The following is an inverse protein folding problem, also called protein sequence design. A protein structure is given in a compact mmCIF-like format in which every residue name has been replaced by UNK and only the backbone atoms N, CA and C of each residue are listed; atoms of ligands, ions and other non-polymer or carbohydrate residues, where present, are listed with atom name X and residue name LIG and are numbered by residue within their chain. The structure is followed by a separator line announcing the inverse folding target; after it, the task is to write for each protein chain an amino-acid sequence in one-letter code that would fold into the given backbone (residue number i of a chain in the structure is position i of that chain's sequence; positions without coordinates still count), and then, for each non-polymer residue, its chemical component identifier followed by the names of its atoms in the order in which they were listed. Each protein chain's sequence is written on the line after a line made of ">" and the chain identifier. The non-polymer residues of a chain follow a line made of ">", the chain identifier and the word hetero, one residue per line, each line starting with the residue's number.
data_IF_519966847592
#
_entry.id   IF_519966847592
#
_cell.length_a   1.000
_cell.length_b   1.000
_cell.length_c   1.000
_cell.angle_alpha   90.00
_cell.angle_beta   90.00
_cell.angle_gamma   90.00
#
_symmetry.space_group_name_H-M   'P 1'
#
loop_
_entity.id
_entity.type
_entity.pdbx_description
1 polymer ?
#
# COMPACT_ATOMS: atom_id res chain seq x y z
N UNK A 1 24.29 -6.90 14.51
CA UNK A 1 23.15 -6.08 14.69
C UNK A 1 22.78 -5.38 15.23
N UNK A 2 23.29 -4.81 15.94
CA UNK A 2 23.23 -3.34 16.78
C UNK A 2 23.26 -2.37 16.51
N UNK A 3 24.28 -1.99 15.68
CA UNK A 3 24.14 -0.40 15.25
C UNK A 3 23.35 -0.47 14.08
N UNK A 4 23.10 -1.36 12.72
CA UNK A 4 22.35 -0.84 11.47
C UNK A 4 20.62 -0.80 12.22
N UNK A 5 20.56 -1.78 13.03
CA UNK A 5 19.01 -1.51 13.97
C UNK A 5 18.62 0.05 14.73
N UNK A 6 20.10 0.24 15.28
CA UNK A 6 20.10 1.83 15.53
C UNK A 6 19.50 2.90 15.02
N UNK A 7 20.34 2.80 13.67
CA UNK A 7 19.91 3.51 12.38
C UNK A 7 18.58 3.23 12.05
N UNK A 8 18.35 2.28 11.72
CA UNK A 8 17.09 2.20 11.59
C UNK A 8 15.88 2.77 12.19
N UNK A 9 16.08 2.82 13.42
CA UNK A 9 14.72 2.88 14.67
C UNK A 9 15.35 4.92 14.51
N UNK A 10 16.30 4.99 14.28
CA UNK A 10 16.79 6.98 14.53
C UNK A 10 16.04 7.20 12.88
N UNK A 11 16.28 6.31 11.92
CA UNK A 11 15.47 7.18 10.65
C UNK A 11 13.57 7.21 10.68
N UNK A 12 13.29 6.30 11.77
CA UNK A 12 11.27 5.91 12.20
C UNK A 12 11.39 7.53 13.02
N UNK A 13 12.37 7.22 13.86
CA UNK A 13 12.29 8.67 15.05
C UNK A 13 12.16 10.11 14.70
N UNK A 14 12.83 10.28 13.28
CA UNK A 14 13.19 11.42 12.43
C UNK A 14 12.57 11.89 11.93
N UNK A 15 10.95 11.17 11.31
CA UNK A 15 10.26 11.35 10.36
C UNK A 15 9.05 12.63 11.01
N UNK A 16 9.27 12.31 12.11
CA UNK A 16 8.04 13.74 12.56
C UNK A 16 8.81 14.91 12.64
N UNK A 17 10.25 15.21 12.88
CA UNK A 17 11.15 15.95 12.75
C UNK A 17 11.62 16.98 11.63
N UNK A 18 10.83 15.75 10.08
CA UNK A 18 11.19 16.60 8.95
C UNK A 18 10.40 17.92 8.93
N UNK A 19 11.19 19.18 8.45
CA UNK A 19 10.97 20.09 8.41
C UNK A 19 9.94 20.97 7.06
N UNK A 20 8.45 21.09 7.50
CA UNK A 20 7.65 21.27 6.58
C UNK A 20 8.29 22.06 5.16
N UNK A 21 9.00 22.87 5.16
CA UNK A 21 9.47 23.58 4.20
C UNK A 21 11.55 23.72 4.41
N UNK A 22 12.04 23.43 2.96
CA UNK A 22 13.21 23.14 2.95
C UNK A 22 14.29 24.15 1.53
N UNK A 23 15.02 24.58 2.22
CA UNK A 23 15.79 25.25 0.99
C UNK A 23 16.45 24.66 0.32
N UNK A 24 16.67 24.40 -1.24
CA UNK A 24 17.32 23.83 -2.38
C UNK A 24 17.38 25.38 -3.16
N UNK A 25 18.20 25.27 -3.34
CA UNK A 25 18.89 26.54 -4.40
C UNK A 25 18.75 27.83 -4.31
N UNK A 26 18.65 28.03 -2.72
CA UNK A 26 17.64 29.64 -2.54
C UNK A 26 16.92 29.99 -1.90
N UNK A 27 15.80 28.64 -2.84
CA UNK A 27 14.47 28.75 -2.43
C UNK A 27 13.84 27.72 -1.69
N UNK A 28 12.76 28.42 -1.01
CA UNK A 28 12.08 27.15 -0.11
C UNK A 28 11.06 26.52 -0.91
N UNK A 29 10.71 25.51 -0.45
CA UNK A 29 9.88 24.47 -1.23
C UNK A 29 9.11 23.90 -0.38
N UNK A 30 8.12 23.09 -0.42
CA UNK A 30 7.56 22.03 0.59
C UNK A 30 8.50 20.44 0.64
N UNK A 31 8.73 19.99 1.62
CA UNK A 31 9.40 18.75 2.04
C UNK A 31 8.73 17.55 1.61
N UNK A 32 6.96 17.58 1.66
CA UNK A 32 6.20 16.47 1.74
C UNK A 32 6.41 15.74 0.62
N UNK A 33 6.85 15.85 -0.82
CA UNK A 33 7.42 15.02 -1.85
C UNK A 33 8.88 14.65 -1.86
N UNK A 34 9.25 15.02 -1.03
CA UNK A 34 11.35 14.32 -0.51
C UNK A 34 10.79 13.05 0.94
N UNK A 35 9.73 13.47 1.48
CA UNK A 35 9.13 12.33 2.71
C UNK A 35 8.35 11.99 2.14
N UNK A 36 7.58 11.69 1.18
CA UNK A 36 6.95 10.91 0.44
C UNK A 36 7.85 9.60 -0.08
N UNK A 37 8.92 10.23 -0.90
CA UNK A 37 9.95 9.55 -1.82
C UNK A 37 10.57 8.59 -0.58
N UNK A 38 11.20 8.79 0.41
CA UNK A 38 12.08 8.62 1.75
C UNK A 38 11.49 7.27 1.94
N UNK A 39 10.26 7.67 2.45
CA UNK A 39 8.98 6.63 2.67
C UNK A 39 9.20 5.29 1.90
N UNK A 40 8.91 5.74 1.09
CA UNK A 40 8.45 4.59 -0.43
C UNK A 40 9.69 3.74 -0.49
N UNK A 41 11.24 4.60 -0.72
CA UNK A 41 12.51 3.85 -0.66
C UNK A 41 12.66 2.87 0.67
N UNK A 42 12.14 3.69 1.67
CA UNK A 42 12.85 3.22 2.80
C UNK A 42 11.80 1.89 3.22
N UNK A 43 10.30 1.65 2.95
CA UNK A 43 9.79 0.74 2.72
C UNK A 43 10.30 -0.91 2.03
N UNK A 44 10.94 -0.13 0.98
CA UNK A 44 11.80 -1.49 0.01
C UNK A 44 12.42 -2.03 0.91
N UNK A 45 13.57 -1.05 1.61
CA UNK A 45 14.55 -1.37 2.65
C UNK A 45 14.36 -2.05 4.08
N UNK A 46 13.19 -2.10 4.49
CA UNK A 46 12.56 -2.77 5.63
C UNK A 46 12.00 -4.00 5.27
N UNK A 47 11.73 -4.44 3.87
CA UNK A 47 11.26 -5.98 3.52
C UNK A 47 12.79 -6.79 3.80
N UNK A 48 14.25 -6.20 3.57
CA UNK A 48 15.26 -7.17 3.88
C UNK A 48 15.58 -6.93 5.10
N UNK A 49 14.88 -6.24 5.87
CA UNK A 49 15.46 -5.87 7.35
C UNK A 49 14.93 -7.28 8.43
N UNK A 50 15.88 -8.43 8.56
CA UNK A 50 15.15 -9.21 9.66
C UNK A 50 14.43 -8.19 11.21
N UNK A 51 13.69 -9.01 11.96
CA UNK A 51 12.65 -8.31 13.01
C UNK A 51 14.02 -8.76 14.12
N UNK A 52 13.80 -7.71 15.08
CA UNK A 52 14.50 -8.13 16.58
C UNK A 52 14.04 -9.37 17.33
N UNK A 53 14.64 -10.04 17.42
CA UNK A 53 14.25 -11.19 18.04
C UNK A 53 13.44 -10.89 19.45
N UNK A 54 13.82 -9.81 20.56
CA UNK A 54 13.00 -9.68 20.93
C UNK A 54 11.85 -8.51 20.95
N UNK A 55 11.30 -7.70 20.24
CA UNK A 55 10.90 -6.58 20.10
C UNK A 55 9.57 -6.76 19.20
N UNK A 56 9.33 -8.14 18.95
CA UNK A 56 8.39 -9.21 17.85
C UNK A 56 8.35 -8.19 16.92
N UNK A 57 7.30 -9.21 16.11
CA UNK A 57 7.38 -9.10 14.55
C UNK A 57 7.22 -7.61 14.16
N UNK A 58 7.32 -7.24 12.78
CA UNK A 58 7.28 -5.89 11.99
C UNK A 58 7.43 -4.81 13.38
N UNK A 59 8.54 -5.05 14.09
CA UNK A 59 8.74 -3.88 15.01
C UNK A 59 8.77 -2.45 14.42
N UNK A 60 9.65 -2.45 13.45
CA UNK A 60 9.95 -1.18 12.46
C UNK A 60 8.94 -0.21 12.14
N UNK A 61 8.26 -1.66 10.91
CA UNK A 61 7.09 -1.36 10.46
C UNK A 61 6.10 -0.81 11.33
N UNK A 62 5.46 -1.10 12.42
CA UNK A 62 5.11 -0.95 13.25
C UNK A 62 5.18 0.95 13.80
N UNK A 63 6.33 0.77 14.40
CA UNK A 63 6.78 2.39 14.47
C UNK A 63 6.48 3.07 13.29
N UNK A 64 6.90 2.80 12.32
CA UNK A 64 7.19 3.71 11.43
C UNK A 64 5.42 3.79 10.63
N UNK A 65 4.62 3.40 11.17
CA UNK A 65 2.90 3.46 11.03
C UNK A 65 2.79 3.92 11.84
N UNK A 66 2.65 4.07 13.03
CA UNK A 66 2.81 4.52 14.85
C UNK A 66 3.13 6.25 14.11
N UNK A 67 4.36 6.60 13.56
CA UNK A 67 4.87 7.86 13.19
C UNK A 67 4.13 8.48 12.18
N UNK A 68 3.96 7.70 11.19
CA UNK A 68 3.00 8.39 9.86
C UNK A 68 1.61 8.84 10.38
N UNK A 69 0.86 7.83 11.03
CA UNK A 69 -0.41 8.20 11.27
C UNK A 69 -0.57 9.95 12.26
N UNK A 70 0.15 10.13 13.25
CA UNK A 70 0.35 11.19 13.73
C UNK A 70 1.31 12.55 13.26
N UNK A 71 1.68 12.46 11.82
CA UNK A 71 2.56 13.03 11.49
C UNK A 71 1.17 14.18 10.56
N UNK A 72 1.30 15.50 10.98
CA UNK A 72 0.44 16.13 10.15
C UNK A 72 1.13 16.69 8.33
N UNK A 73 0.09 15.56 7.90
CA UNK A 73 -0.35 15.93 6.35
C UNK A 73 -0.73 17.36 5.70
N UNK A 74 -0.73 17.66 4.86
CA UNK A 74 -0.79 19.15 4.05
C UNK A 74 -2.72 18.72 3.79
N UNK A 75 -2.89 20.11 3.88
CA UNK A 75 -4.43 19.94 3.72
C UNK A 75 -4.80 19.23 2.29
N UNK A 76 -5.67 18.82 1.73
CA UNK A 76 -6.41 17.94 0.89
C UNK A 76 -4.92 17.07 -0.17
N UNK A 77 -4.00 17.09 0.43
CA UNK A 77 -2.90 15.75 0.01
C UNK A 77 -3.59 14.08 0.24
N UNK A 78 -2.78 13.52 -0.79
CA UNK A 78 -3.30 12.12 -1.12
C UNK A 78 -2.19 11.67 -0.85
N UNK A 79 -1.11 12.48 0.14
CA UNK A 79 0.17 11.04 0.08
C UNK A 79 0.17 10.52 1.38
N UNK A 80 -0.64 10.17 2.76
CA UNK A 80 -1.03 9.89 3.66
C UNK A 80 -1.26 8.47 2.89
N UNK A 81 -2.15 8.65 1.76
CA UNK A 81 -3.00 7.29 1.47
C UNK A 81 -1.93 6.40 0.44
N UNK A 82 -1.25 7.27 -0.06
CA UNK A 82 -0.11 6.60 -0.77
C UNK A 82 0.62 6.09 -0.25
N UNK A 83 1.31 6.59 1.06
CA UNK A 83 2.10 5.96 1.47
C UNK A 83 1.13 4.27 2.40
N UNK A 84 0.18 4.52 2.72
CA UNK A 84 -0.61 3.36 3.53
C UNK A 84 -0.72 2.71 2.09
N UNK A 85 -0.63 2.67 0.98
CA UNK A 85 -1.36 1.79 -0.11
C UNK A 85 0.63 1.13 -0.51
N UNK A 86 1.38 1.80 -0.44
CA UNK A 86 2.96 1.12 0.11
C UNK A 86 3.33 0.23 0.83
N UNK A 87 2.58 0.67 2.11
CA UNK A 87 2.69 -0.71 3.07
C UNK A 87 1.57 -1.36 2.92
N UNK A 88 0.89 -1.61 2.04
CA UNK A 88 0.03 -2.82 1.78
C UNK A 88 0.79 -3.87 0.64
N UNK A 89 1.85 -2.81 -0.62
CA UNK A 89 2.81 -3.96 -1.25
C UNK A 89 3.65 -4.66 -0.67
N UNK A 90 4.43 -3.08 0.83
CA UNK A 90 5.65 -4.01 1.41
C UNK A 90 4.69 -5.19 2.00
N UNK A 91 3.53 -5.45 2.88
CA UNK A 91 2.96 -6.15 4.16
C UNK A 91 2.65 -7.72 3.02
N UNK A 92 2.53 -7.00 1.18
CA UNK A 92 2.22 -8.40 0.97
C UNK A 92 3.44 -8.82 -0.21
N UNK A 93 4.56 -8.18 0.02
CA UNK A 93 5.82 -8.58 -0.11
C UNK A 93 6.72 -9.22 1.09
N UNK A 94 5.75 -8.71 2.53
CA UNK A 94 6.37 -9.84 3.75
C UNK A 94 5.77 -11.02 3.32
N UNK A 95 4.62 -11.10 2.88
CA UNK A 95 4.12 -12.33 2.97
C UNK A 95 4.45 -13.70 2.16
N UNK A 96 5.28 -13.27 1.41
CA UNK A 96 5.80 -14.17 0.30
C UNK A 96 6.52 -15.18 0.87
N UNK A 97 6.60 -16.54 0.59
CA UNK A 97 7.60 -17.44 1.52
C UNK A 97 8.96 -17.59 0.98
N UNK A 98 9.51 -16.45 -0.36
CA UNK A 98 10.61 -15.74 -0.64
C UNK A 98 10.70 -14.85 -0.99
N UNK A 99 11.79 -13.63 -0.51
CA UNK A 99 11.77 -12.45 -1.25
C UNK A 99 12.49 -12.25 -2.52
N UNK A 100 11.81 -10.93 -2.69
CA UNK A 100 12.37 -10.97 -4.70
C UNK A 100 14.10 -10.47 -4.79
N UNK A 101 14.46 -9.76 -3.45
CA UNK A 101 15.77 -9.51 -3.36
C UNK A 101 16.23 -10.01 -1.71
N UNK A 102 17.94 -9.65 -1.62
CA UNK A 102 18.29 -10.08 -0.83
C UNK A 102 19.61 -9.09 -0.09
N UNK A 103 19.80 -9.35 0.98
CA UNK A 103 21.65 -8.80 1.00
C UNK A 103 21.88 -10.20 1.20
N UNK A 104 23.26 -10.12 0.95
CA UNK A 104 24.34 -11.34 1.03
C UNK A 104 24.39 -11.19 2.57
N UNK A 105 24.90 -12.42 2.88
CA UNK A 105 24.94 -12.37 4.35
C UNK A 105 23.46 -12.20 5.39
N UNK A 106 22.64 -11.42 5.18
CA UNK A 106 21.54 -11.17 6.10
C UNK A 106 20.24 -12.14 5.90
N UNK A 107 20.14 -12.58 7.05
CA UNK A 107 19.01 -13.49 6.76
C UNK A 107 17.26 -13.14 7.05
N UNK A 108 16.79 -12.71 5.92
CA UNK A 108 15.73 -11.73 6.50
C UNK A 108 14.43 -12.40 6.97
N UNK A 109 13.22 -11.84 6.86
CA UNK A 109 12.22 -12.10 7.34
C UNK A 109 11.28 -13.30 6.70
N UNK A 110 11.62 -12.98 5.68
CA UNK A 110 11.14 -14.44 5.02
C UNK A 110 12.14 -15.82 5.55
N UNK A 111 13.40 -15.72 5.55
CA UNK A 111 13.98 -16.93 5.99
C UNK A 111 13.57 -17.08 7.52
N UNK A 112 13.73 -15.96 8.49
CA UNK A 112 13.30 -16.42 9.80
C UNK A 112 11.81 -16.84 9.81
N UNK A 113 10.80 -16.51 8.74
CA UNK A 113 9.44 -16.90 9.22
C UNK A 113 8.78 -17.49 8.05
N UNK A 114 9.30 -17.35 6.40
CA UNK A 114 8.49 -18.18 5.18
C UNK A 114 7.54 -18.59 5.60
N UNK A 115 6.37 -18.29 5.37
CA UNK A 115 5.17 -19.25 5.18
C UNK A 115 4.41 -19.44 6.60
N UNK A 116 5.21 -18.81 7.84
CA UNK A 116 4.39 -18.87 9.05
C UNK A 116 3.38 -18.74 9.43
N UNK A 117 2.65 -18.93 10.04
CA UNK A 117 0.55 -18.59 9.82
C UNK A 117 0.66 -17.45 11.28
N UNK A 118 1.79 -17.37 12.19
CA UNK A 118 1.61 -16.22 12.90
C UNK A 118 2.21 -15.09 12.62
N UNK A 119 3.16 -14.83 11.99
CA UNK A 119 3.34 -13.93 11.07
C UNK A 119 3.01 -13.26 9.67
N UNK A 120 2.29 -14.58 9.70
CA UNK A 120 0.92 -14.32 7.99
C UNK A 120 -0.05 -13.71 9.32
N UNK A 121 -0.58 -14.08 9.96
CA UNK A 121 -1.69 -12.90 10.74
C UNK A 121 -0.87 -11.43 11.33
N UNK A 122 0.16 -11.24 11.74
CA UNK A 122 0.36 -9.82 12.19
C UNK A 122 0.59 -9.51 10.56
N UNK A 123 0.87 -9.73 10.07
CA UNK A 123 1.10 -8.99 8.63
C UNK A 123 -0.33 -8.69 7.84
N UNK A 124 -1.33 -9.36 8.01
CA UNK A 124 -2.87 -9.47 7.67
C UNK A 124 -3.34 -8.25 8.66
N UNK A 125 -3.32 -8.42 9.60
CA UNK A 125 -3.57 -7.83 10.99
C UNK A 125 -3.34 -5.93 10.64
N UNK A 126 -2.17 -5.69 10.21
CA UNK A 126 -1.77 -4.77 9.78
C UNK A 126 -2.07 -4.15 8.23
N UNK A 127 -2.43 -4.88 7.54
CA UNK A 127 -2.92 -4.55 6.22
C UNK A 127 -4.51 -4.32 6.09
N UNK A 128 -5.22 -5.11 7.39
CA UNK A 128 -6.87 -4.62 7.44
C UNK A 128 -6.85 -3.56 8.15
N UNK A 129 -5.68 -2.70 9.19
CA UNK A 129 -5.34 -1.53 9.56
C UNK A 129 -5.76 -0.43 8.46
N UNK A 130 -4.25 -0.76 7.82
CA UNK A 130 -3.73 0.44 6.72
C UNK A 130 -4.78 0.48 5.45
N UNK A 131 -5.75 -0.55 5.16
CA UNK A 131 -6.75 -1.01 4.19
C UNK A 131 -7.71 0.13 4.81
N UNK A 132 -7.87 -0.01 6.21
CA UNK A 132 -9.53 0.88 6.41
C UNK A 132 -9.40 2.34 6.80
N UNK A 133 -8.07 2.77 6.84
CA UNK A 133 -7.50 4.24 6.82
C UNK A 133 -7.66 4.45 5.36
N UNK A 134 -7.27 3.53 4.20
CA UNK A 134 -7.41 4.48 2.97
C UNK A 134 -8.77 4.35 2.45
N UNK A 135 -9.94 3.51 3.15
CA UNK A 135 -11.01 3.27 3.01
C UNK A 135 -11.91 4.71 4.13
N UNK A 136 -11.55 5.10 4.52
CA UNK A 136 -12.27 5.92 5.77
C UNK A 136 -11.71 7.46 4.93
N UNK A 137 -10.69 7.40 3.92
CA UNK A 137 -10.03 8.68 3.31
C UNK A 137 -11.22 8.83 1.96
N UNK A 138 -11.19 7.77 1.07
CA UNK A 138 -12.07 7.88 0.35
C UNK A 138 -13.50 7.71 0.63
N UNK A 139 -13.98 7.62 1.76
CA UNK A 139 -15.23 8.08 2.01
C UNK A 139 -15.27 9.67 2.44
N UNK A 140 -14.29 10.06 3.14
CA UNK A 140 -14.33 11.87 3.17
C UNK A 140 -14.21 12.30 2.30
N UNK A 141 -13.55 11.86 1.30
CA UNK A 141 -13.71 12.67 -0.39
C UNK A 141 -15.03 12.76 -0.82
N UNK A 142 -16.09 11.40 -0.68
CA UNK A 142 -16.70 11.64 -1.07
C UNK A 142 -18.21 12.42 -0.39
N UNK A 143 -17.75 12.68 0.78
CA UNK A 143 -18.26 13.70 2.02
C UNK A 143 -17.96 14.67 1.42
N UNK A 144 -17.18 15.24 1.22
CA UNK A 144 -16.65 16.72 0.35
C UNK A 144 -16.44 17.23 -0.99
N UNK A 145 -17.52 16.19 -1.65
CA UNK A 145 -17.75 16.47 -3.15
C UNK A 145 -16.79 16.26 -3.82
N UNK A 146 -15.37 15.36 -3.36
CA UNK A 146 -14.07 15.67 -4.34
C UNK A 146 -13.96 14.58 -5.47
N UNK A 147 -14.95 14.09 -5.87
CA UNK A 147 -15.51 12.94 -6.93
C UNK A 147 -14.52 12.77 -7.55
N UNK A 148 -13.80 13.43 -8.39
CA UNK A 148 -12.41 13.25 -9.40
C UNK A 148 -11.39 11.99 -8.18
N UNK A 149 -11.20 12.93 -7.37
CA UNK A 149 -9.60 12.68 -6.66
C UNK A 149 -10.47 11.27 -6.19
N UNK A 150 -11.88 11.08 -5.29
CA UNK A 150 -12.12 9.83 -4.89
C UNK A 150 -12.05 8.56 -5.97
N UNK A 151 -12.19 8.85 -7.23
CA UNK A 151 -12.45 8.22 -8.42
C UNK A 151 -11.21 7.70 -8.57
N UNK A 152 -10.17 8.24 -8.98
CA UNK A 152 -8.74 8.29 -9.13
C UNK A 152 -8.16 7.41 -8.24
N UNK A 153 -8.21 7.54 -6.83
CA UNK A 153 -7.49 6.83 -5.66
C UNK A 153 -8.14 5.63 -5.68
N UNK A 154 -9.39 5.22 -6.02
CA UNK A 154 -10.60 4.36 -5.81
C UNK A 154 -9.82 3.30 -7.22
N UNK A 155 -9.59 3.78 -8.47
CA UNK A 155 -8.77 3.10 -9.10
C UNK A 155 -7.74 2.53 -8.74
N UNK A 156 -6.77 3.59 -8.32
CA UNK A 156 -5.20 3.28 -8.12
C UNK A 156 -5.27 2.05 -6.89
N UNK A 157 -6.04 2.22 -5.95
CA UNK A 157 -6.52 1.25 -4.95
C UNK A 157 -6.96 -0.22 -5.23
N UNK A 158 -7.83 0.21 -6.32
CA UNK A 158 -8.02 -1.28 -6.80
C UNK A 158 -7.23 -1.88 -7.44
N UNK A 159 -6.09 -1.08 -8.32
CA UNK A 159 -5.26 -2.07 -9.02
C UNK A 159 -4.02 -2.35 -8.02
N UNK A 160 -3.99 -2.04 -7.03
CA UNK A 160 -3.29 -2.51 -5.95
C UNK A 160 -3.44 -4.05 -5.38
N UNK A 161 -5.37 -3.86 -4.64
CA UNK A 161 -5.71 -5.28 -4.59
C UNK A 161 -5.53 -6.42 -5.71
N UNK A 162 -5.74 -5.48 -6.85
CA UNK A 162 -5.79 -6.88 -8.01
C UNK A 162 -4.04 -7.45 -8.22
N UNK A 163 -3.27 -6.68 -8.12
CA UNK A 163 -1.99 -7.36 -7.91
C UNK A 163 -1.38 -7.73 -7.06
N UNK A 164 -1.72 -7.16 -5.95
CA UNK A 164 -1.34 -7.85 -4.82
C UNK A 164 -1.93 -9.04 -3.67
N UNK A 165 -3.54 -8.54 -3.68
CA UNK A 165 -4.13 -9.23 -2.80
C UNK A 165 -4.73 -10.72 -3.53
N UNK A 166 -4.95 -11.84 -2.61
CA UNK A 166 -5.49 -12.40 -2.50
C UNK A 166 -7.20 -12.81 -3.40
N UNK A 167 -6.80 -12.64 -4.23
CA UNK A 167 -8.56 -12.76 -4.39
C UNK A 167 -9.49 -13.90 -4.42
N UNK A 168 -8.94 -15.18 -3.60
CA UNK A 168 -10.00 -16.06 -3.15
C UNK A 168 -10.44 -15.36 -2.04
N UNK A 169 -10.05 -14.39 -1.38
CA UNK A 169 -10.81 -14.01 0.26
C UNK A 169 -12.06 -13.13 -0.49
N UNK A 170 -13.04 -13.97 -0.11
CA UNK A 170 -14.40 -13.06 -0.30
C UNK A 170 -14.17 -11.76 -0.10
N UNK A 171 -13.55 -11.37 0.94
CA UNK A 171 -13.47 -9.88 1.37
C UNK A 171 -12.85 -9.23 0.23
N UNK A 172 -11.78 -9.53 0.09
CA UNK A 172 -10.93 -8.48 -0.47
C UNK A 172 -11.52 -8.51 -2.10
N UNK A 173 -11.98 -9.55 -2.96
CA UNK A 173 -12.84 -9.52 -3.66
C UNK A 173 -14.13 -8.75 -3.81
N UNK A 174 -14.97 -9.12 -2.61
CA UNK A 174 -15.97 -8.21 -2.56
C UNK A 174 -15.73 -6.50 -2.46
N UNK A 175 -14.39 -6.25 -1.65
CA UNK A 175 -13.65 -5.09 -1.71
C UNK A 175 -12.93 -4.76 -3.42
N UNK A 176 -12.24 -5.42 -4.09
CA UNK A 176 -12.40 -4.68 -5.46
C UNK A 176 -13.58 -4.76 -6.06
N UNK A 177 -14.17 -5.00 -6.24
CA UNK A 177 -15.47 -5.06 -7.28
C UNK A 177 -16.32 -3.70 -6.36
N UNK A 178 -15.89 -2.83 -5.45
CA UNK A 178 -16.70 -1.87 -4.89
C UNK A 178 -15.96 -0.86 -5.15
N UNK A 179 -14.51 -0.76 -5.13
CA UNK A 179 -13.77 -0.11 -5.91
C UNK A 179 -13.50 0.47 -7.03
N UNK A 180 -13.91 -1.07 -8.02
CA UNK A 180 -13.82 -0.52 -9.38
C UNK A 180 -15.69 0.13 -9.67
N UNK A 181 -16.59 -0.31 -8.63
CA UNK A 181 -17.51 0.51 -8.84
C UNK A 181 -17.86 1.87 -8.76
N UNK A 182 -16.92 2.31 -7.25
CA UNK A 182 -16.94 3.73 -6.81
C UNK A 182 -15.84 4.38 -7.57
N UNK A 183 -14.72 3.90 -8.42
CA UNK A 183 -13.97 4.72 -9.60
C UNK A 183 -14.63 5.15 -10.36
N UNK A 184 -15.38 4.25 -11.07
CA UNK A 184 -16.41 4.72 -12.87
C UNK A 184 -17.68 5.57 -12.14
N UNK A 185 -18.17 5.43 -10.66
CA UNK A 185 -19.59 6.06 -10.25
C UNK A 185 -19.85 7.12 -10.91
N UNK A 186 -19.00 8.06 -10.92
CA UNK A 186 -19.32 9.70 -11.29
C UNK A 186 -18.21 9.86 -12.60
N UNK A 187 -18.05 8.72 -13.80
CA UNK A 187 -17.11 9.17 -14.74
C UNK A 187 -16.06 9.43 -14.80
N UNK A 188 -15.33 9.82 -13.57
CA UNK A 188 -14.37 10.35 -13.74
C UNK A 188 -12.82 9.70 -13.81
N UNK A 189 -13.56 8.41 -13.63
CA UNK A 189 -12.17 7.20 -13.69
C UNK A 189 -11.37 7.46 -15.19
N UNK A 190 -10.42 7.14 -15.38
CA UNK A 190 -9.27 7.04 -16.82
C UNK A 190 -9.95 5.29 -17.10
N UNK A 191 -10.54 6.15 -18.29
CA UNK A 191 -11.43 4.94 -18.92
C UNK A 191 -10.25 3.67 -19.79
N UNK A 192 -9.15 4.58 -20.43
CA UNK A 192 -8.37 3.60 -21.03
C UNK A 192 -7.30 2.92 -19.73
N UNK A 193 -7.50 2.97 -18.72
CA UNK A 193 -6.87 2.34 -17.93
C UNK A 193 -7.89 1.14 -17.45
N UNK A 194 -9.14 1.14 -17.45
CA UNK A 194 -9.93 0.62 -16.67
C UNK A 194 -9.90 -0.64 -17.82
N UNK A 195 -10.12 -0.09 -18.97
CA UNK A 195 -10.02 -1.13 -19.96
C UNK A 195 -8.56 -2.18 -20.25
N UNK A 196 -8.21 -1.56 -20.25
CA UNK A 196 -6.60 -2.04 -19.90
C UNK A 196 -6.43 -3.15 -18.76
N UNK A 197 -6.78 -2.36 -17.64
CA UNK A 197 -6.58 -3.64 -16.16
C UNK A 197 -7.78 -4.48 -16.42
N UNK A 198 -8.72 -4.35 -16.91
CA UNK A 198 -10.05 -5.38 -17.11
C UNK A 198 -9.19 -6.51 -18.18
N UNK A 199 -8.80 -5.97 -19.17
CA UNK A 199 -8.29 -6.79 -20.01
C UNK A 199 -6.95 -8.07 -19.63
N UNK A 200 -6.19 -6.76 -18.64
CA UNK A 200 -4.87 -7.73 -17.66
C UNK A 200 -5.90 -8.90 -17.02
N UNK A 201 -6.71 -8.60 -16.31
CA UNK A 201 -7.78 -9.97 -15.19
C UNK A 201 -8.13 -10.61 -16.29
N UNK A 202 -8.71 -10.28 -17.52
CA UNK A 202 -9.12 -11.31 -18.43
C UNK A 202 -8.17 -12.29 -18.78
N UNK A 203 -6.82 -11.53 -19.20
CA UNK A 203 -5.61 -12.42 -19.65
C UNK A 203 -5.48 -13.33 -17.79
N UNK A 204 -5.08 -12.80 -16.54
CA UNK A 204 -4.51 -13.46 -16.16
C UNK A 204 -5.56 -14.73 -15.54
N UNK A 205 -6.71 -14.69 -16.08
CA UNK A 205 -7.81 -15.58 -15.85
C UNK A 205 -7.41 -16.86 -16.77
N UNK A 206 -7.11 -17.02 -17.69
CA UNK A 206 -6.75 -17.77 -18.33
C UNK A 206 -5.21 -19.02 -17.51
N UNK A 207 -4.97 -18.63 -16.53
CA UNK A 207 -3.60 -19.30 -15.87
C UNK A 207 -4.57 -19.98 -14.84
N UNK A 208 -4.63 -21.34 -14.70
CA UNK A 208 -5.35 -22.18 -14.35
C UNK A 208 -5.34 -22.10 -12.57
N UNK A 209 -4.63 -21.50 -11.84
CA UNK A 209 -4.23 -21.14 -10.71
C UNK A 209 -4.76 -19.94 -10.38
N UNK A 210 -5.38 -19.25 -11.46
CA UNK A 210 -5.69 -17.68 -11.32
C UNK A 210 -7.30 -17.83 -11.88
N UNK A 211 -8.17 -18.69 -12.13
CA UNK A 211 -9.18 -19.31 -12.23
C UNK A 211 -10.59 -18.07 -11.51
N UNK A 212 -10.22 -17.97 -10.72
CA UNK A 212 -10.79 -16.72 -9.91
C UNK A 212 -11.11 -15.32 -10.65
N UNK A 213 -10.22 -14.73 -11.25
CA UNK A 213 -10.07 -13.80 -12.11
C UNK A 213 -11.67 -13.64 -12.61
N UNK A 214 -11.75 -15.04 -13.53
CA UNK A 214 -12.77 -14.90 -14.88
C UNK A 214 -14.15 -14.59 -13.53
N UNK A 215 -14.38 -14.96 -12.78
CA UNK A 215 -15.46 -15.00 -11.96
C UNK A 215 -15.27 -13.02 -11.46
N UNK A 216 -14.30 -12.53 -11.18
CA UNK A 216 -13.89 -11.47 -10.92
C UNK A 216 -14.38 -10.51 -12.35
N UNK A 217 -13.97 -10.37 -13.20
CA UNK A 217 -13.76 -9.87 -14.67
C UNK A 217 -15.66 -9.87 -15.01
N UNK A 218 -16.57 -10.91 -14.59
CA UNK A 218 -17.98 -10.92 -14.70
C UNK A 218 -18.60 -10.02 -14.24
N UNK A 219 -18.19 -9.23 -13.00
CA UNK A 219 -18.40 -8.78 -12.06
C UNK A 219 -17.67 -7.41 -11.92
N UNK A 220 -16.94 -6.65 -12.95
CA UNK A 220 -16.60 -5.35 -13.32
C UNK A 220 -16.45 -4.63 -15.04
N UNK A 221 -18.28 -4.94 -14.68
CA UNK A 221 -18.51 -4.09 -15.96
C UNK A 221 -18.03 -3.06 -15.91
N UNK A 222 -18.11 -2.13 -17.27
CA UNK A 222 -17.84 -0.95 -17.71
C UNK A 222 -18.83 -0.24 -17.94
N UNK A 223 -18.88 0.92 -17.56
CA UNK A 223 -20.27 1.79 -17.53
C UNK A 223 -19.92 2.83 -18.38
N UNK A 224 -21.01 2.84 -19.31
CA UNK A 224 -21.00 3.77 -20.27
C UNK A 224 -21.01 5.50 -19.53
N UNK A 225 -20.27 6.46 -20.57
CA UNK A 225 -20.65 7.53 -19.91
C UNK A 225 -21.87 8.04 -20.36
N UNK A 226 -22.67 8.30 -19.03
CA UNK A 226 -23.96 9.04 -19.23
C UNK A 226 -23.43 11.00 -19.30
#
# INVERSE_FOLDING_TARGET
>A
LSTADAFFKAAVSLVPDVPKMINIDGKMRPSEAFLLEFLCNFFSTLLIIPDHPEQGVLFLVRGLLNVIQDYTWEDNSDDKVRIYTNVVHLLSAMSQETYIYHVDKVESNDTLYGGDTKFLAETNKLCETVIAQILEHLKTLGKDETLKRQSQLALYFFSTIVAHGDLRNNKLNQLAVNLWNLAQKHGFADTKTMVRTLEHIKRQSKHPELSHFSELALRLPLQSRT
#
